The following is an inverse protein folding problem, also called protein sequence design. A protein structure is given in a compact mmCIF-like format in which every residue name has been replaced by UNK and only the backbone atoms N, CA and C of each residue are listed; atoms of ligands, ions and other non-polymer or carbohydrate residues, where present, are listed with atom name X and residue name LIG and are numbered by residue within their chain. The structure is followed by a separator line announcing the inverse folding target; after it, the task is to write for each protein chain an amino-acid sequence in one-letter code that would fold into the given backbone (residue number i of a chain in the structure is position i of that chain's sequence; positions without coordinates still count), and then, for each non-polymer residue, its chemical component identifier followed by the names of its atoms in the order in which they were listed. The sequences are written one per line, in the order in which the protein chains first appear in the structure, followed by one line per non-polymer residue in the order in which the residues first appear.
data_IF_987760949068
#
_entry.id   IF_987760949068
#
_cell.length_a   1.000
_cell.length_b   1.000
_cell.length_c   1.000
_cell.angle_alpha   90.00
_cell.angle_beta   90.00
_cell.angle_gamma   90.00
#
_symmetry.space_group_name_H-M   'P 1'
#
loop_
_entity.id
_entity.type
_entity.pdbx_description
1 polymer ?
#
# COMPACT_ATOMS: atom_id res chain seq x y z
N UNK A 1 20.46 12.80 9.24
CA UNK A 1 19.49 12.40 9.79
C UNK A 1 18.61 12.27 8.98
N UNK A 2 17.74 11.11 8.42
CA UNK A 2 16.67 11.25 7.49
C UNK A 2 15.03 11.76 7.92
N UNK A 3 14.60 12.44 7.64
CA UNK A 3 13.04 13.29 8.31
C UNK A 3 11.98 12.15 9.19
N UNK A 4 12.90 10.44 8.83
CA UNK A 4 12.02 9.26 9.53
C UNK A 4 12.51 9.49 10.94
N UNK A 5 14.03 9.70 10.81
CA UNK A 5 14.54 9.55 12.34
C UNK A 5 14.34 10.42 12.80
N UNK A 6 13.92 11.63 12.20
CA UNK A 6 13.86 12.81 13.05
C UNK A 6 12.04 13.25 13.79
N UNK A 7 11.48 12.22 12.83
CA UNK A 7 10.07 12.11 13.54
C UNK A 7 10.19 10.75 14.58
N UNK A 8 10.96 9.85 14.69
CA UNK A 8 10.76 8.94 15.66
C UNK A 8 11.74 9.62 17.33
N UNK A 9 12.57 10.18 16.75
CA UNK A 9 13.23 10.94 17.85
C UNK A 9 12.30 12.11 18.31
N UNK A 10 11.53 12.44 17.74
CA UNK A 10 10.60 13.52 18.18
C UNK A 10 9.47 12.91 19.22
N UNK A 11 9.20 11.62 18.28
CA UNK A 11 8.09 10.81 19.31
C UNK A 11 8.48 10.60 21.01
N UNK A 12 9.77 9.84 20.55
CA UNK A 12 10.41 9.39 21.75
C UNK A 12 10.72 10.46 23.08
N UNK A 13 10.97 11.36 22.60
CA UNK A 13 10.91 12.88 23.52
C UNK A 13 9.32 13.16 24.14
N UNK A 14 8.48 13.18 23.11
CA UNK A 14 7.22 13.41 23.33
C UNK A 14 6.54 12.39 24.90
N UNK A 15 6.81 10.99 24.70
CA UNK A 15 6.58 9.90 25.49
C UNK A 15 7.07 9.51 26.42
N UNK A 16 8.86 10.45 26.51
CA UNK A 16 9.48 10.49 27.55
C UNK A 16 8.96 11.50 28.79
N UNK A 17 8.50 12.63 28.05
CA UNK A 17 7.77 14.00 28.98
C UNK A 17 6.35 13.63 28.88
N UNK A 18 5.36 13.24 28.19
CA UNK A 18 4.11 13.14 28.37
C UNK A 18 3.21 11.87 28.58
N UNK A 19 4.01 10.81 27.94
CA UNK A 19 3.43 9.68 27.88
C UNK A 19 3.19 9.26 26.73
N UNK A 20 2.92 7.97 26.40
CA UNK A 20 2.43 7.66 25.48
C UNK A 20 0.92 8.32 24.78
N UNK A 21 0.07 8.40 25.64
CA UNK A 21 -1.41 9.45 25.18
C UNK A 21 -0.97 11.19 24.70
N UNK A 22 0.22 11.74 25.50
CA UNK A 22 0.61 12.46 24.28
C UNK A 22 0.20 13.66 25.72
N UNK A 23 -0.19 13.82 26.59
CA UNK A 23 -1.46 14.30 27.69
C UNK A 23 -2.66 14.19 27.32
N UNK A 24 -3.14 13.17 26.45
CA UNK A 24 -4.84 13.75 26.24
C UNK A 24 -5.32 12.53 26.89
N UNK A 25 -6.66 13.28 27.56
CA UNK A 25 -7.37 12.30 28.45
C UNK A 25 -7.76 11.47 27.27
N UNK A 26 -7.69 9.94 28.02
CA UNK A 26 -8.37 8.50 27.38
C UNK A 26 -9.75 8.51 27.88
N UNK A 27 -10.70 7.87 27.15
CA UNK A 27 -12.04 7.38 27.43
C UNK A 27 -11.53 6.30 28.90
N UNK A 28 -11.83 6.27 29.91
CA UNK A 28 -12.48 4.91 30.50
C UNK A 28 -12.54 3.95 30.59
N UNK A 29 -13.40 3.71 29.47
CA UNK A 29 -13.45 2.10 28.70
C UNK A 29 -13.90 2.77 27.73
N UNK A 30 -13.31 1.76 26.47
CA UNK A 30 -13.47 1.85 24.96
C UNK A 30 -14.76 1.31 24.96
N UNK A 31 -15.60 2.59 24.06
CA UNK A 31 -17.14 2.78 24.08
C UNK A 31 -18.15 1.37 23.02
N UNK A 32 -17.39 1.10 22.45
CA UNK A 32 -17.55 0.02 20.79
C UNK A 32 -16.73 -0.69 20.55
N UNK A 33 -17.28 -2.05 20.15
CA UNK A 33 -16.31 -3.44 19.95
C UNK A 33 -15.02 -2.58 19.06
N UNK A 34 -14.16 -3.34 18.45
CA UNK A 34 -13.09 -2.90 17.33
C UNK A 34 -14.51 -3.55 15.93
N UNK A 35 -14.52 -2.35 14.99
CA UNK A 35 -14.98 -3.10 13.49
C UNK A 35 -13.88 -3.61 12.80
N UNK A 36 -14.29 -4.25 12.40
CA UNK A 36 -13.62 -4.62 10.93
C UNK A 36 -13.00 -3.75 9.96
N UNK A 37 -11.71 -3.55 9.98
CA UNK A 37 -10.96 -2.63 9.31
C UNK A 37 -10.46 -3.07 7.88
N UNK A 38 -10.75 -2.16 7.12
CA UNK A 38 -10.31 -2.62 5.52
C UNK A 38 -10.79 -4.13 4.71
N UNK A 39 -12.26 -4.07 4.95
CA UNK A 39 -13.62 -4.79 4.62
C UNK A 39 -13.43 -4.65 2.97
N UNK A 40 -13.67 -5.92 2.00
CA UNK A 40 -13.93 -5.38 0.73
C UNK A 40 -15.10 -4.81 0.72
N UNK A 41 -14.79 -3.83 -0.94
CA UNK A 41 -13.53 -3.07 -1.20
C UNK A 41 -13.40 -2.39 -0.52
N UNK A 42 -11.74 -2.06 -0.02
CA UNK A 42 -11.40 -1.51 0.52
C UNK A 42 -10.47 -0.20 0.12
N UNK A 43 -11.48 1.19 0.73
CA UNK A 43 -11.17 2.40 0.45
C UNK A 43 -10.83 3.32 1.44
N UNK A 44 -9.62 3.14 1.67
CA UNK A 44 -9.04 3.80 3.14
C UNK A 44 -8.87 5.20 3.13
N UNK A 45 -9.48 6.13 3.71
CA UNK A 45 -9.47 7.30 3.27
C UNK A 45 -9.16 8.12 4.79
N UNK A 46 -7.93 8.83 4.28
CA UNK A 46 -7.11 9.23 5.11
C UNK A 46 -7.10 10.86 5.53
N UNK A 47 -7.50 11.15 6.82
CA UNK A 47 -7.81 12.44 7.51
C UNK A 47 -6.25 13.01 8.10
N UNK A 48 -6.23 14.11 7.66
CA UNK A 48 -4.55 14.68 7.54
C UNK A 48 -4.40 16.39 7.23
N UNK A 49 -4.20 17.08 8.16
CA UNK A 49 -3.87 18.57 7.61
C UNK A 49 -2.77 19.14 6.88
N UNK A 50 -1.72 18.14 6.94
CA UNK A 50 -0.50 18.76 6.65
C UNK A 50 0.53 17.11 6.26
N UNK A 51 1.50 17.68 5.63
CA UNK A 51 2.63 16.37 5.29
C UNK A 51 3.79 16.77 5.15
N UNK A 52 5.08 16.16 5.27
CA UNK A 52 6.23 16.99 5.38
C UNK A 52 6.73 17.40 3.73
N UNK A 53 6.04 16.41 3.03
CA UNK A 53 6.35 16.59 1.44
C UNK A 53 5.24 17.71 0.57
N UNK A 54 4.08 17.96 1.38
CA UNK A 54 3.23 18.91 0.66
C UNK A 54 2.85 20.46 1.54
N UNK A 55 3.83 20.22 3.16
CA UNK A 55 3.59 21.41 3.98
C UNK A 55 1.73 21.44 3.93
N UNK A 56 1.11 22.14 4.32
CA UNK A 56 -0.17 22.50 4.90
C UNK A 56 -1.51 22.08 3.42
N UNK A 57 -2.50 21.10 3.87
CA UNK A 57 -3.01 21.01 3.36
C UNK A 57 -4.65 21.36 3.25
N UNK A 58 -4.67 20.88 4.56
CA UNK A 58 -5.77 21.67 4.79
C UNK A 58 -5.74 21.97 6.65
N UNK A 59 -5.39 23.42 7.00
CA UNK A 59 -5.36 23.52 8.62
C UNK A 59 -5.94 23.85 9.30
N UNK A 60 -7.00 23.83 8.74
CA UNK A 60 -8.63 24.16 9.23
C UNK A 60 -9.59 22.92 9.57
N UNK A 61 -9.20 21.65 8.76
CA UNK A 61 -9.85 20.77 9.02
C UNK A 61 -10.17 19.72 10.21
N UNK A 62 -11.41 19.89 10.49
CA UNK A 62 -11.95 18.71 11.35
C UNK A 62 -12.54 17.25 11.46
N UNK A 63 -11.67 16.78 11.75
CA UNK A 63 -11.48 15.40 11.81
C UNK A 63 -12.76 14.37 11.94
N UNK A 64 -13.50 15.29 12.38
CA UNK A 64 -14.82 14.09 12.96
C UNK A 64 -15.89 14.60 11.45
N UNK A 65 -15.80 15.94 10.89
CA UNK A 65 -16.42 16.54 9.52
C UNK A 65 -16.02 15.54 8.63
N UNK A 66 -14.75 15.37 8.30
CA UNK A 66 -14.16 15.10 7.50
C UNK A 66 -14.87 12.92 7.18
N UNK A 67 -14.57 12.56 8.34
CA UNK A 67 -15.00 11.34 8.42
C UNK A 67 -16.28 10.96 8.03
N UNK A 68 -17.64 12.51 8.21
CA UNK A 68 -18.63 12.44 7.92
C UNK A 68 -18.74 12.23 6.21
N UNK A 69 -18.13 13.38 5.79
CA UNK A 69 -17.93 13.66 4.39
C UNK A 69 -17.57 11.85 3.51
N UNK A 70 -16.53 11.62 4.38
CA UNK A 70 -16.14 10.36 3.98
C UNK A 70 -17.00 9.13 3.85
N UNK A 71 -17.99 9.04 4.78
CA UNK A 71 -18.92 8.07 6.06
C UNK A 71 -20.10 8.21 4.91
N UNK A 72 -20.22 9.28 4.16
CA UNK A 72 -21.60 9.45 3.26
C UNK A 72 -21.49 9.08 2.48
N UNK A 73 -20.31 9.13 1.14
CA UNK A 73 -19.61 8.07 -0.04
C UNK A 73 -19.19 7.11 0.10
N UNK A 74 -19.71 6.38 1.23
CA UNK A 74 -19.86 4.86 1.26
C UNK A 74 -18.25 4.13 2.10
N UNK A 75 -17.70 4.95 2.41
CA UNK A 75 -16.36 4.53 3.16
C UNK A 75 -16.56 3.97 4.50
N UNK A 76 -16.11 2.78 4.42
CA UNK A 76 -16.37 2.19 5.88
C UNK A 76 -15.24 1.82 6.72
N UNK A 77 -14.02 2.78 6.12
CA UNK A 77 -12.44 2.58 7.10
C UNK A 77 -12.10 4.03 6.86
N UNK A 78 -11.28 4.54 7.39
CA UNK A 78 -10.86 5.53 8.23
C UNK A 78 -9.68 5.94 8.71
N UNK A 79 -8.27 6.48 7.50
CA UNK A 79 -7.37 6.65 8.83
C UNK A 79 -7.10 7.81 9.69
N UNK A 80 -6.77 7.75 10.64
CA UNK A 80 -6.63 9.20 10.91
C UNK A 80 -5.19 9.32 11.51
N UNK A 81 -4.41 10.57 11.04
CA UNK A 81 -3.09 10.82 11.41
C UNK A 81 -3.06 11.26 12.74
N UNK A 82 -2.15 11.18 13.95
CA UNK A 82 -1.81 11.14 15.43
C UNK A 82 -0.76 11.84 15.47
N UNK A 83 -0.21 12.00 14.81
CA UNK A 83 1.18 12.48 14.71
C UNK A 83 1.29 13.68 14.53
N UNK A 84 1.42 14.95 15.74
CA UNK A 84 1.46 16.06 15.77
C UNK A 84 1.97 17.25 14.84
N UNK A 85 3.93 16.93 14.62
CA UNK A 85 4.62 17.99 14.51
C UNK A 85 4.82 18.07 12.95
N UNK A 86 4.64 16.94 12.08
CA UNK A 86 4.78 16.68 10.65
C UNK A 86 3.34 16.77 10.27
N UNK A 87 2.39 16.03 10.71
CA UNK A 87 1.44 16.11 10.31
C UNK A 87 -0.14 16.74 11.07
N UNK A 88 0.34 17.13 11.96
CA UNK A 88 -1.01 17.84 12.15
C UNK A 88 -2.42 17.61 13.08
N UNK A 89 -1.79 15.90 13.17
CA UNK A 89 -2.86 15.53 13.78
C UNK A 89 -2.92 15.07 15.52
N UNK A 90 -3.59 14.09 16.23
CA UNK A 90 -3.80 14.48 17.47
C UNK A 90 -4.86 13.10 17.70
N UNK A 91 -4.38 12.07 19.11
CA UNK A 91 -5.30 11.13 19.43
C UNK A 91 -6.75 12.13 19.94
N UNK A 92 -6.93 13.03 20.13
CA UNK A 92 -7.98 13.67 20.07
C UNK A 92 -9.06 13.55 18.70
N UNK A 93 -8.22 13.62 17.54
CA UNK A 93 -9.45 13.36 16.49
C UNK A 93 -9.92 11.96 16.38
N UNK A 94 -8.60 11.23 16.54
CA UNK A 94 -9.35 10.34 16.41
C UNK A 94 -10.89 9.56 17.56
N UNK A 95 -9.84 10.04 18.73
CA UNK A 95 -10.89 9.78 19.69
C UNK A 95 -12.60 10.59 19.13
N UNK A 96 -12.89 11.80 18.54
CA UNK A 96 -13.31 12.17 18.14
C UNK A 96 -14.88 11.80 16.81
N UNK A 97 -13.57 11.08 15.74
CA UNK A 97 -14.19 10.34 14.58
C UNK A 97 -14.89 9.18 15.44
N UNK A 98 -14.14 8.14 16.48
CA UNK A 98 -14.58 6.97 16.84
C UNK A 98 -15.77 7.35 17.88
N UNK A 99 -15.95 8.59 18.58
CA UNK A 99 -17.08 8.76 19.12
C UNK A 99 -18.54 8.79 18.45
N UNK A 100 -17.98 10.29 17.46
CA UNK A 100 -18.92 10.07 16.63
C UNK A 100 -19.97 9.46 15.24
N UNK A 101 -19.09 8.66 15.08
CA UNK A 101 -18.92 7.77 14.18
C UNK A 101 -18.73 5.75 14.73
N UNK A 102 -19.79 5.28 15.52
CA UNK A 102 -18.57 4.20 16.16
C UNK A 102 -19.03 3.06 14.76
N UNK A 103 -19.70 3.31 13.68
CA UNK A 103 -19.42 2.46 13.44
C UNK A 103 -18.42 2.48 11.72
N UNK A 104 -17.44 3.52 11.76
CA UNK A 104 -16.24 3.41 11.18
C UNK A 104 -15.65 2.58 11.74
N UNK A 105 -14.60 2.10 10.89
CA UNK A 105 -13.16 1.43 11.10
C UNK A 105 -12.42 2.54 10.73
N UNK A 106 -11.48 2.28 12.35
CA UNK A 106 -10.35 3.88 12.10
C UNK A 106 -8.98 3.37 12.82
N UNK A 107 -8.44 3.34 12.07
CA UNK A 107 -7.01 3.27 11.50
C UNK A 107 -5.92 5.01 12.45
N UNK A 108 -5.56 4.38 13.74
CA UNK A 108 -4.46 5.17 14.12
C UNK A 108 -2.92 5.26 12.87
N UNK A 109 -3.01 6.00 12.49
CA UNK A 109 -2.01 6.88 11.71
C UNK A 109 -0.72 7.80 12.54
N UNK A 110 0.30 6.88 13.16
CA UNK A 110 1.35 7.30 13.61
C UNK A 110 2.65 6.53 14.24
N UNK A 111 3.58 6.76 14.52
CA UNK A 111 5.25 5.79 14.44
C UNK A 111 4.97 5.19 15.93
N UNK A 112 4.23 3.86 15.61
CA UNK A 112 4.06 3.68 16.96
C UNK A 112 5.16 2.47 17.16
N UNK A 113 5.97 2.29 18.06
CA UNK A 113 6.95 1.68 18.75
C UNK A 113 7.01 0.42 19.67
N UNK A 114 5.96 0.77 20.31
CA UNK A 114 5.89 -0.42 21.39
C UNK A 114 4.58 -0.96 21.85
N UNK A 115 4.13 -1.81 22.89
CA UNK A 115 3.34 -2.35 23.28
C UNK A 115 2.31 -1.02 23.89
N UNK A 116 2.76 0.00 24.40
CA UNK A 116 1.95 0.94 25.30
C UNK A 116 1.47 1.42 24.08
N UNK A 117 2.29 1.83 23.33
CA UNK A 117 1.19 2.79 21.96
C UNK A 117 0.06 1.59 21.40
N UNK A 118 0.27 0.62 21.25
CA UNK A 118 -1.25 -0.51 21.03
C UNK A 118 -1.97 -0.19 21.74
N UNK A 119 -1.92 -0.36 23.03
CA UNK A 119 -2.94 -0.15 24.27
C UNK A 119 -3.31 1.36 23.98
N UNK A 120 -3.06 2.06 24.00
CA UNK A 120 -3.10 3.66 23.86
C UNK A 120 -4.08 3.79 23.16
N UNK A 121 -3.81 3.25 21.57
CA UNK A 121 -4.49 3.25 20.41
C UNK A 121 -5.72 2.46 20.45
N UNK A 122 -5.81 1.30 21.35
CA UNK A 122 -7.11 0.75 21.69
C UNK A 122 -7.95 1.48 22.61
N UNK A 123 -7.87 2.18 23.47
CA UNK A 123 -8.19 3.03 24.47
C UNK A 123 -8.84 4.38 23.90
N UNK A 124 -8.12 4.43 23.22
CA UNK A 124 -8.58 5.67 22.52
C UNK A 124 -9.36 5.81 20.85
N UNK A 125 -9.73 4.33 20.83
CA UNK A 125 -11.35 3.22 20.21
C UNK A 125 -10.40 3.14 18.64
N UNK A 126 -9.26 3.45 18.13
CA UNK A 126 -8.66 2.68 17.40
C UNK A 126 -8.82 1.26 17.02
N UNK A 127 -9.97 0.79 15.48
CA UNK A 127 -10.24 -0.69 15.25
C UNK A 127 -8.48 -1.39 14.57
N UNK A 128 -7.90 -0.55 13.90
CA UNK A 128 -6.66 -0.99 13.60
C UNK A 128 -5.28 0.08 13.77
N UNK A 129 -4.11 -0.13 13.84
CA UNK A 129 -2.91 -0.05 14.05
C UNK A 129 -2.30 -0.02 13.12
N UNK A 130 -1.26 1.25 12.47
CA UNK A 130 -0.02 1.47 11.98
C UNK A 130 1.21 0.53 12.58
N UNK A 131 1.50 -0.56 11.60
CA UNK A 131 2.64 -0.76 12.21
C UNK A 131 3.75 -0.64 10.98
N UNK A 132 4.87 0.06 11.27
CA UNK A 132 6.06 0.62 9.96
C UNK A 132 7.04 -0.72 9.97
N UNK A 133 7.09 -1.92 8.83
CA UNK A 133 8.27 -2.28 9.23
C UNK A 133 9.48 -1.76 9.22
N UNK A 134 10.19 -1.18 8.77
CA UNK A 134 11.21 -0.14 8.37
C UNK A 134 11.80 0.51 10.04
N UNK A 135 10.78 0.48 10.63
CA UNK A 135 10.98 0.97 12.09
C UNK A 135 11.31 -0.05 13.21
N UNK A 136 11.12 -1.26 13.00
CA UNK A 136 11.25 -2.37 13.28
C UNK A 136 11.86 -3.64 13.15
N UNK A 137 12.75 -3.97 14.10
CA UNK A 137 12.92 -5.82 13.93
C UNK A 137 11.76 -6.54 13.88
N UNK A 138 12.16 -7.93 13.27
CA UNK A 138 11.07 -8.81 13.57
C UNK A 138 10.37 -9.01 14.21
N UNK A 139 11.03 -9.42 15.08
CA UNK A 139 10.50 -9.68 16.44
C UNK A 139 10.01 -8.72 17.28
N UNK A 140 10.01 -7.53 17.12
CA UNK A 140 9.09 -5.89 17.24
C UNK A 140 8.11 -6.46 16.86
N UNK A 141 7.94 -6.26 15.71
CA UNK A 141 6.86 -6.10 14.72
C UNK A 141 6.18 -7.32 14.88
N UNK A 142 6.37 -8.39 14.56
CA UNK A 142 5.61 -9.74 14.95
C UNK A 142 5.44 -9.53 16.71
N UNK A 143 5.37 -8.83 17.71
CA UNK A 143 5.19 -8.77 19.09
C UNK A 143 4.05 -7.79 19.51
N UNK A 144 4.27 -6.34 17.88
CA UNK A 144 3.18 -5.58 18.17
C UNK A 144 2.02 -6.27 17.21
N UNK A 145 2.28 -7.03 16.76
CA UNK A 145 1.04 -7.63 15.49
C UNK A 145 0.40 -8.50 16.81
N UNK A 146 0.94 -9.28 17.32
CA UNK A 146 0.05 -10.12 18.54
C UNK A 146 -0.50 -8.99 19.31
N UNK A 147 -0.06 -8.38 19.96
CA UNK A 147 -0.48 -7.04 21.02
C UNK A 147 -1.77 -6.43 20.25
N UNK A 148 -1.70 -6.13 18.84
CA UNK A 148 -3.08 -5.99 18.25
C UNK A 148 -4.23 -6.33 18.19
N UNK A 149 -3.99 -7.67 17.89
CA UNK A 149 -5.03 -8.76 17.32
C UNK A 149 -5.50 -9.13 18.81
N UNK A 150 -4.67 -9.59 20.03
CA UNK A 150 -5.02 -9.53 21.17
C UNK A 150 -6.28 -8.93 21.57
N UNK A 151 -5.91 -7.60 20.99
CA UNK A 151 -6.80 -6.48 21.72
C UNK A 151 -8.16 -6.22 20.77
N UNK A 152 -7.79 -7.08 19.55
CA UNK A 152 -9.20 -7.25 18.70
C UNK A 152 -9.14 -5.90 17.29
N UNK A 153 -7.82 -5.59 17.42
CA UNK A 153 -7.40 -4.78 16.16
C UNK A 153 -6.77 -5.25 15.02
N UNK A 154 -6.84 -4.59 13.88
CA UNK A 154 -6.39 -5.29 12.88
C UNK A 154 -4.84 -4.15 12.59
N UNK A 155 -3.46 -4.88 12.54
CA UNK A 155 -2.25 -4.37 12.47
C UNK A 155 -2.35 -4.37 10.87
N UNK A 156 -2.28 -2.68 10.90
CA UNK A 156 -1.95 -2.77 8.92
C UNK A 156 -0.12 -2.32 9.17
N UNK A 157 0.39 -3.50 8.27
CA UNK A 157 1.40 -3.22 8.31
C UNK A 157 2.26 -2.74 7.17
N UNK A 158 3.06 -1.84 7.26
CA UNK A 158 3.63 -0.62 6.11
C UNK A 158 4.51 -1.16 6.24
N UNK A 159 4.48 -1.36 4.16
CA UNK A 159 6.50 -1.84 3.85
C UNK A 159 6.75 -1.03 2.87
N UNK A 160 7.85 -0.56 2.74
CA UNK A 160 8.55 -0.03 2.05
C UNK A 160 9.77 -0.35 0.47
N UNK A 161 10.01 -2.07 0.96
CA UNK A 161 11.33 -2.44 0.21
C UNK A 161 11.10 -3.72 0.30
N UNK A 162 11.97 -4.74 -0.53
CA UNK A 162 12.38 -6.02 0.13
C UNK A 162 12.41 -6.01 1.11
N UNK A 163 13.18 -5.88 1.78
CA UNK A 163 13.74 -6.25 3.36
C UNK A 163 12.54 -5.87 4.24
N UNK A 164 11.83 -5.05 4.07
CA UNK A 164 10.18 -4.75 5.09
C UNK A 164 9.79 -6.00 5.04
N UNK A 165 9.55 -6.54 3.52
CA UNK A 165 8.49 -8.13 3.07
C UNK A 165 9.67 -9.02 3.99
N UNK A 166 10.85 -9.19 3.88
CA UNK A 166 11.53 -10.34 4.83
C UNK A 166 11.20 -10.39 6.20
N UNK A 167 11.08 -8.73 6.92
CA UNK A 167 11.08 -8.55 8.21
C UNK A 167 9.25 -8.95 8.49
N UNK A 168 8.14 -8.77 7.74
CA UNK A 168 6.87 -9.29 8.16
C UNK A 168 6.56 -10.16 7.98
N UNK A 169 7.66 -11.14 6.91
CA UNK A 169 7.19 -12.60 6.68
C UNK A 169 7.06 -13.44 8.12
N UNK A 170 7.88 -13.28 9.28
CA UNK A 170 7.62 -14.25 10.49
C UNK A 170 6.17 -13.75 10.78
N UNK A 171 6.28 -12.36 10.83
CA UNK A 171 4.46 -11.72 11.67
C UNK A 171 3.23 -12.70 10.62
N UNK A 172 3.65 -12.58 9.29
CA UNK A 172 2.77 -12.97 8.11
C UNK A 172 1.57 -11.98 8.49
N UNK A 173 1.34 -10.77 8.31
CA UNK A 173 0.21 -10.11 8.68
C UNK A 173 -0.69 -10.59 7.40
N UNK A 174 -2.03 -10.12 8.10
CA UNK A 174 -3.55 -10.82 6.80
C UNK A 174 -3.63 -9.11 6.54
N UNK A 175 -2.89 -8.08 6.66
CA UNK A 175 -3.41 -6.95 5.96
C UNK A 175 -2.17 -5.98 5.98
N UNK A 176 -1.49 -5.65 4.64
CA UNK A 176 -0.29 -5.39 4.06
C UNK A 176 -0.57 -4.00 3.42
N UNK A 177 0.11 -2.98 3.96
CA UNK A 177 0.35 -1.53 3.15
C UNK A 177 1.56 -1.61 2.01
N UNK A 178 1.42 -1.44 1.11
CA UNK A 178 2.34 -1.21 0.71
C UNK A 178 2.42 -0.17 -0.12
N UNK A 179 3.42 1.13 0.60
CA UNK A 179 3.50 2.38 0.04
C UNK A 179 4.29 2.80 -1.46
N UNK A 180 4.33 3.56 -2.06
CA UNK A 180 4.97 4.02 -3.53
C UNK A 180 5.23 5.41 -3.25
N UNK A 181 5.14 5.47 -1.95
CA UNK A 181 6.16 7.22 -1.63
C UNK A 181 7.29 6.90 -0.65
N UNK A 182 8.64 7.06 -1.74
CA UNK A 182 10.00 7.15 -0.94
C UNK A 182 10.10 8.03 0.22
N UNK A 183 10.38 7.10 1.45
CA UNK A 183 9.97 8.18 2.80
C UNK A 183 11.46 9.29 2.90
N UNK A 184 12.75 8.92 1.99
CA UNK A 184 13.67 9.93 2.06
C UNK A 184 13.62 11.31 1.25
N UNK A 185 13.28 10.63 0.10
CA UNK A 185 13.41 11.62 -1.42
C UNK A 185 11.40 12.30 -1.33
N UNK A 186 10.82 11.61 -0.77
CA UNK A 186 9.29 11.79 -1.00
C UNK A 186 8.69 12.17 -2.23
N UNK A 187 9.55 11.32 -3.21
CA UNK A 187 8.93 10.87 -4.77
C UNK A 187 8.31 9.90 -4.52
N UNK A 188 7.06 9.72 -5.49
CA UNK A 188 6.06 8.58 -5.56
C UNK A 188 6.18 7.92 -6.91
N UNK A 189 6.48 6.50 -6.48
CA UNK A 189 6.60 5.43 -8.03
C UNK A 189 5.51 4.48 -7.80
N UNK A 190 4.15 5.05 -8.72
CA UNK A 190 3.09 4.66 -8.41
C UNK A 190 3.52 2.62 -9.08
N UNK A 191 4.53 2.64 -9.78
CA UNK A 191 4.78 1.28 -10.49
C UNK A 191 5.63 -0.13 -9.11
N UNK A 192 6.27 0.89 -8.06
CA UNK A 192 7.09 0.66 -7.18
C UNK A 192 6.24 -0.41 -6.76
N UNK A 193 4.84 -0.37 -6.01
CA UNK A 193 4.24 -1.50 -4.96
C UNK A 193 3.89 -2.58 -5.91
N UNK A 194 3.43 -2.62 -7.67
CA UNK A 194 2.95 -3.71 -8.02
C UNK A 194 4.31 -4.46 -8.10
N UNK A 195 5.19 -4.05 -7.67
CA UNK A 195 6.39 -5.05 -7.65
C UNK A 195 7.28 -5.82 -7.01
N UNK A 196 6.96 -4.69 -5.48
CA UNK A 196 7.02 -5.41 -4.12
C UNK A 196 5.65 -7.01 -3.98
N UNK A 197 4.51 -6.38 -4.62
CA UNK A 197 3.33 -7.49 -4.17
C UNK A 197 3.51 -8.73 -4.39
N UNK A 198 4.34 -9.10 -5.44
CA UNK A 198 4.57 -10.72 -5.81
C UNK A 198 5.72 -11.20 -4.68
N UNK A 199 6.28 -10.23 -3.76
CA UNK A 199 7.48 -10.82 -3.23
C UNK A 199 6.26 -11.13 -1.64
N UNK A 200 5.47 -10.89 -1.56
CA UNK A 200 4.33 -11.61 -0.81
C UNK A 200 3.62 -12.78 -0.81
N UNK A 201 4.16 -13.72 -0.11
CA UNK A 201 3.64 -15.20 -0.20
C UNK A 201 3.30 -15.80 0.72
N UNK A 202 2.59 -15.16 0.77
CA UNK A 202 1.59 -15.63 2.01
C UNK A 202 -0.17 -15.17 1.94
N UNK A 203 -1.15 -15.48 2.55
CA UNK A 203 -2.41 -15.06 2.44
C UNK A 203 -2.59 -13.37 3.18
N UNK A 204 -2.33 -12.47 2.54
CA UNK A 204 -2.49 -11.36 2.88
C UNK A 204 -3.45 -10.61 1.73
N UNK A 205 -4.22 -9.67 2.51
CA UNK A 205 -5.20 -8.54 1.94
C UNK A 205 -3.82 -7.25 1.81
N UNK A 206 -3.55 -6.68 0.44
CA UNK A 206 -2.58 -6.01 -0.03
C UNK A 206 -3.51 -4.57 -0.18
N UNK A 207 -2.93 -3.34 0.60
CA UNK A 207 -3.56 -2.16 0.03
C UNK A 207 -2.48 -1.45 -0.26
N UNK A 208 -2.81 -0.92 -1.48
CA UNK A 208 -1.81 0.65 -2.16
C UNK A 208 -2.29 1.81 -1.88
N UNK A 209 -0.81 2.13 -0.43
CA UNK A 209 -0.32 3.78 -0.43
C UNK A 209 0.05 4.49 -1.06
N UNK A 210 -0.38 5.79 -1.01
CA UNK A 210 0.20 6.80 -1.69
C UNK A 210 -0.15 7.23 -3.29
N UNK A 211 -0.05 8.32 -3.71
CA UNK A 211 -0.09 8.57 -5.03
C UNK A 211 -1.37 8.09 -5.94
N UNK A 212 -2.39 7.98 -5.00
CA UNK A 212 -3.93 7.60 -5.57
C UNK A 212 -4.45 9.04 -5.49
N UNK A 213 -4.95 9.60 -6.86
CA UNK A 213 -5.53 10.57 -7.12
C UNK A 213 -6.51 10.38 -8.17
N UNK A 214 -6.92 9.28 -8.45
CA UNK A 214 -8.18 9.18 -9.58
C UNK A 214 -8.50 7.54 -9.64
N UNK A 215 -10.23 7.74 -10.48
CA UNK A 215 -10.19 6.13 -10.70
C UNK A 215 -9.20 5.18 -11.31
N UNK A 216 -8.45 5.88 -12.23
CA UNK A 216 -7.75 5.31 -13.00
C UNK A 216 -6.53 4.40 -12.13
N UNK A 217 -6.32 5.11 -11.09
CA UNK A 217 -5.01 4.94 -10.11
C UNK A 217 -5.51 3.23 -8.92
N UNK A 218 -6.51 3.64 -8.79
CA UNK A 218 -7.26 2.57 -7.66
C UNK A 218 -7.43 0.96 -9.35
N UNK A 219 -7.55 1.39 -10.70
CA UNK A 219 -7.77 0.00 -11.19
C UNK A 219 -6.31 -0.66 -11.58
N UNK A 220 -5.32 0.56 -12.11
CA UNK A 220 -3.87 -0.26 -11.62
C UNK A 220 -3.63 -0.54 -10.40
N UNK A 221 -3.52 -0.38 -9.26
CA UNK A 221 -3.34 -1.36 -7.99
C UNK A 221 -4.59 -2.39 -7.87
N UNK A 222 -6.04 -2.73 -8.55
CA UNK A 222 -6.41 -3.86 -8.64
C UNK A 222 -6.01 -4.75 -9.32
N UNK A 223 -5.31 -3.87 -10.92
CA UNK A 223 -4.79 -5.23 -11.35
C UNK A 223 -3.45 -5.69 -10.82
N UNK A 224 -2.97 -4.99 -10.88
CA UNK A 224 -1.65 -5.28 -10.09
C UNK A 224 -2.07 -6.38 -8.69
N UNK A 225 -2.97 -6.67 -8.20
CA UNK A 225 -3.20 -7.63 -7.26
C UNK A 225 -3.69 -6.91 -5.63
N UNK A 226 -3.73 -5.70 -5.52
CA UNK A 226 -4.14 -5.09 -4.64
C UNK A 226 -5.64 -5.27 -4.07
N UNK A 227 -6.52 -5.02 -2.97
CA UNK A 227 -7.35 -5.46 -3.03
C UNK A 227 -8.14 -4.20 -2.10
N UNK A 228 -6.79 -3.29 -2.04
CA UNK A 228 -7.82 -1.72 -1.62
C UNK A 228 -6.80 -0.70 -1.95
N UNK A 229 -7.01 0.42 -1.57
CA UNK A 229 -6.48 1.53 -1.88
C UNK A 229 -6.31 2.77 -0.20
N UNK A 230 -5.21 3.08 -0.02
CA UNK A 230 -5.07 4.56 0.79
C UNK A 230 -4.84 5.81 0.47
N UNK A 231 -6.09 6.51 0.44
CA UNK A 231 -5.85 7.95 -0.22
C UNK A 231 -6.20 8.86 0.70
N UNK A 232 -5.15 9.88 0.53
CA UNK A 232 -5.35 11.28 1.61
C UNK A 232 -5.51 12.53 1.07
N UNK A 233 -4.55 13.00 0.37
CA UNK A 233 -4.53 14.41 -0.29
C UNK A 233 -5.75 14.83 -1.29
N UNK A 234 -5.79 13.76 -2.18
CA UNK A 234 -7.05 14.01 -3.30
C UNK A 234 -8.44 13.95 -2.90
N UNK A 235 -8.69 12.63 -1.80
CA UNK A 235 -9.74 12.92 -0.99
C UNK A 235 -10.60 14.04 -0.05
N UNK A 236 -9.79 14.38 0.59
CA UNK A 236 -9.51 15.84 1.35
C UNK A 236 -10.08 16.77 0.50
N UNK A 237 -9.11 16.98 -0.59
CA UNK A 237 -9.78 18.00 -1.62
C UNK A 237 -10.74 17.66 -2.15
N UNK A 238 -10.85 16.58 -2.57
CA UNK A 238 -12.32 16.06 -3.66
C UNK A 238 -13.39 14.63 -2.69
N UNK A 239 -13.95 14.83 -1.75
CA UNK A 239 -14.28 13.89 -1.26
C UNK A 239 -15.29 12.59 -1.78
N UNK A 240 -15.80 13.18 -3.42
CA UNK A 240 -16.68 12.76 -4.21
C UNK A 240 -15.71 11.56 -4.57
N UNK A 241 -14.02 11.42 -5.20
CA UNK A 241 -13.35 10.34 -5.52
C UNK A 241 -13.62 9.21 -4.51
N UNK A 242 -14.26 8.98 -3.00
CA UNK A 242 -14.35 8.21 -2.57
C UNK A 242 -15.04 7.18 -3.37
N UNK A 243 -16.42 7.60 -3.94
CA UNK A 243 -17.43 6.66 -4.29
C UNK A 243 -16.85 6.29 -5.78
N UNK A 244 -16.17 6.92 -6.51
CA UNK A 244 -15.08 6.34 -7.60
C UNK A 244 -14.30 4.92 -7.11
N UNK A 245 -13.68 5.41 -6.53
CA UNK A 245 -12.71 4.96 -6.03
C UNK A 245 -13.31 3.02 -5.34
N UNK A 246 -14.27 3.32 -4.72
CA UNK A 246 -15.08 1.99 -4.45
C UNK A 246 -15.67 1.16 -5.53
N UNK A 247 -15.75 2.01 -6.76
CA UNK A 247 -16.61 1.78 -7.91
C UNK A 247 -15.36 0.83 -8.68
N UNK A 248 -14.11 1.17 -8.93
CA UNK A 248 -13.00 0.59 -9.28
C UNK A 248 -12.85 -0.34 -8.79
N UNK A 249 -13.31 -0.94 -7.12
CA UNK A 249 -13.09 -2.67 -6.82
C UNK A 249 -14.45 -3.00 -7.01
N UNK A 250 -15.38 -3.01 -7.52
CA UNK A 250 -16.53 -3.29 -7.70
C UNK A 250 -16.85 -4.48 -8.15
N UNK A 251 -17.45 -5.45 -8.50
CA UNK A 251 -17.75 -6.82 -9.05
C UNK A 251 -17.90 -6.77 -10.78
N UNK A 252 -17.48 -5.61 -11.18
CA UNK A 252 -17.88 -5.59 -12.57
C UNK A 252 -16.69 -5.74 -13.38
N UNK A 253 -16.06 -6.58 -14.06
CA UNK A 253 -14.99 -6.46 -15.27
C UNK A 253 -14.45 -7.54 -15.53
N UNK A 254 -13.87 -7.27 -16.35
CA UNK A 254 -12.80 -8.55 -16.90
C UNK A 254 -11.47 -8.60 -16.85
N UNK A 255 -11.69 -7.97 -15.40
CA UNK A 255 -9.91 -7.82 -14.66
C UNK A 255 -9.50 -9.17 -14.01
N UNK A 256 -10.49 -10.33 -13.59
CA UNK A 256 -10.35 -11.70 -12.64
C UNK A 256 -9.15 -12.15 -13.94
N UNK A 257 -9.01 -12.29 -15.28
CA UNK A 257 -9.09 -12.94 -16.12
C UNK A 257 -7.13 -12.05 -16.80
N UNK A 258 -7.02 -10.86 -16.31
CA UNK A 258 -5.65 -10.23 -16.46
C UNK A 258 -5.07 -10.15 -15.63
N UNK A 259 -5.52 -10.52 -14.36
CA UNK A 259 -4.37 -10.90 -12.86
C UNK A 259 -3.02 -11.35 -13.16
N UNK A 260 -2.90 -12.91 -14.00
CA UNK A 260 -1.72 -13.38 -14.06
C UNK A 260 -1.26 -12.50 -15.20
N UNK A 261 -1.54 -11.75 -15.68
CA UNK A 261 -0.34 -10.90 -17.04
C UNK A 261 0.48 -9.78 -16.15
N UNK A 262 -0.25 -9.10 -15.49
CA UNK A 262 0.15 -8.07 -15.04
C UNK A 262 0.77 -8.55 -13.64
N UNK A 263 0.53 -9.42 -12.79
CA UNK A 263 1.66 -10.01 -11.71
C UNK A 263 3.15 -10.72 -12.54
N UNK A 264 2.85 -10.90 -13.52
CA UNK A 264 3.96 -11.75 -14.32
C UNK A 264 4.91 -10.56 -14.45
N UNK A 265 4.48 -9.54 -15.19
CA UNK A 265 4.63 -8.14 -15.70
C UNK A 265 5.52 -7.54 -14.39
N UNK A 266 5.17 -7.01 -13.32
CA UNK A 266 5.61 -6.58 -12.46
C UNK A 266 6.70 -7.78 -11.44
N UNK A 267 6.95 -8.84 -11.90
CA UNK A 267 7.59 -9.65 -11.15
C UNK A 267 8.89 -9.44 -12.03
N UNK A 268 8.53 -9.10 -13.31
CA UNK A 268 9.55 -9.15 -14.39
C UNK A 268 10.25 -7.81 -14.21
N UNK A 269 9.45 -6.74 -14.04
CA UNK A 269 10.02 -5.80 -13.79
C UNK A 269 10.64 -5.20 -11.71
N UNK A 270 10.68 -6.18 -11.23
CA UNK A 270 11.30 -6.39 -10.34
C UNK A 270 12.43 -7.08 -10.04
N UNK A 271 12.51 -7.81 -11.02
CA UNK A 271 13.76 -8.45 -11.57
C UNK A 271 14.74 -7.85 -11.92
N UNK A 272 14.60 -7.07 -12.96
CA UNK A 272 15.61 -6.10 -13.95
C UNK A 272 15.45 -4.85 -12.78
N UNK A 273 14.69 -4.80 -11.97
CA UNK A 273 15.55 -3.62 -10.49
C UNK A 273 16.07 -4.24 -9.82
N UNK A 274 16.51 -5.40 -9.52
CA UNK A 274 17.10 -6.70 -8.77
C UNK A 274 16.49 -6.81 -7.58
N UNK A 275 14.95 -6.83 -7.61
CA UNK A 275 14.31 -7.38 -6.49
C UNK A 275 14.64 -9.36 -6.23
N UNK A 276 14.75 -9.73 -5.33
CA UNK A 276 14.88 -10.90 -5.19
C UNK A 276 13.78 -11.75 -5.12
N UNK A 277 13.96 -12.84 -6.37
CA UNK A 277 12.76 -13.87 -6.79
C UNK A 277 12.97 -14.69 -6.38
N UNK A 278 12.09 -15.48 -5.45
CA UNK A 278 12.24 -17.01 -5.12
C UNK A 278 12.51 -17.89 -5.56
N UNK A 279 14.12 -18.08 -6.03
CA UNK A 279 15.10 -19.20 -5.86
C UNK A 279 14.41 -20.34 -5.04
N UNK A 280 13.78 -20.89 -5.61
CA UNK A 280 13.29 -22.54 -4.67
C UNK A 280 14.92 -23.13 -4.20
N UNK A 281 15.21 -22.63 -3.54
CA UNK A 281 17.17 -22.89 -2.96
C UNK A 281 17.32 -22.04 -2.11
N UNK A 282 17.51 -22.09 -0.50
CA UNK A 282 18.07 -20.98 0.47
C UNK A 282 19.29 -20.56 0.03
N UNK A 283 19.24 -19.38 -0.01
CA UNK A 283 20.45 -18.53 -0.51
C UNK A 283 20.42 -16.97 -0.28
N UNK A 284 20.43 -16.72 1.24
CA UNK A 284 20.49 -15.65 1.56
C UNK A 284 21.72 -14.52 0.67
N UNK A 285 21.01 -13.91 -0.20
CA UNK A 285 21.85 -12.83 -0.67
C UNK A 285 21.80 -11.39 -0.28
N UNK A 286 22.07 -10.68 0.65
CA UNK A 286 21.58 -9.44 1.18
C UNK A 286 21.79 -8.58 -0.06
N UNK A 287 20.97 -7.90 -0.50
CA UNK A 287 20.28 -6.96 -1.51
C UNK A 287 20.41 -5.70 -0.70
N UNK A 288 21.12 -4.96 0.10
CA UNK A 288 20.56 -3.04 0.45
C UNK A 288 20.27 -2.83 -0.95
N UNK A 289 19.52 -1.98 -0.92
CA UNK A 289 19.56 -0.85 -1.88
C UNK A 289 19.64 0.49 -1.64
N UNK A 290 21.11 0.77 -2.25
CA UNK A 290 21.86 1.95 -2.19
C UNK A 290 21.23 2.66 -2.53
N UNK A 291 21.54 3.82 -2.93
CA UNK A 291 21.31 5.07 -3.68
C UNK A 291 22.51 5.29 -4.53
N UNK A 292 22.25 4.98 -5.93
CA UNK A 292 23.52 4.82 -6.65
C UNK A 292 24.01 4.02 -7.95
N UNK A 293 22.59 3.31 -7.69
CA UNK A 293 22.75 2.03 -9.06
C UNK A 293 22.11 2.52 -9.89
N UNK A 294 23.04 1.52 -11.09
CA UNK A 294 22.19 2.44 -12.41
C UNK A 294 20.57 2.33 -13.05
N UNK A 295 20.23 2.93 -13.35
CA UNK A 295 18.79 2.49 -13.36
C UNK A 295 18.52 1.73 -14.31
N UNK A 296 17.91 0.65 -13.86
CA UNK A 296 17.26 -0.79 -14.04
C UNK A 296 17.62 -0.85 -16.14
N UNK A 297 17.76 -2.13 -16.31
CA UNK A 297 17.61 -2.07 -17.76
C UNK A 297 16.10 -1.61 -18.11
N UNK A 298 15.43 -1.01 -19.27
CA UNK A 298 13.89 -1.47 -19.31
C UNK A 298 13.42 -2.24 -19.87
N UNK A 299 12.31 -2.80 -19.39
CA UNK A 299 11.47 -3.27 -20.16
C UNK A 299 11.23 -3.63 -21.70
N UNK A 300 11.66 -4.02 -22.44
CA UNK A 300 11.97 -4.49 -23.58
C UNK A 300 10.61 -5.06 -24.10
N UNK A 301 9.61 -4.32 -25.39
CA UNK A 301 8.73 -4.63 -25.62
C UNK A 301 8.87 -4.75 -27.38
N UNK A 302 8.66 -5.69 -28.35
CA UNK A 302 8.97 -5.91 -29.46
C UNK A 302 7.44 -5.96 -30.03
N UNK A 303 6.98 -5.07 -31.02
CA UNK A 303 5.59 -4.99 -31.55
C UNK A 303 5.18 -5.71 -32.92
N UNK A 304 3.82 -5.54 -32.84
CA UNK A 304 4.05 -5.92 -34.82
C UNK A 304 4.26 -8.05 -35.08
N UNK A 305 4.91 -8.53 -33.58
CA UNK A 305 5.10 -9.90 -34.24
C UNK A 305 3.34 -10.98 -35.46
N UNK A 306 4.19 -11.59 -36.65
CA UNK A 306 3.25 -11.91 -37.68
C UNK A 306 3.51 -13.78 -37.52
N UNK A 307 4.67 -13.84 -37.27
CA UNK A 307 5.14 -15.88 -36.95
C UNK A 307 5.57 -15.95 -35.73
N UNK A 308 5.51 -17.05 -35.39
CA UNK A 308 5.82 -17.83 -34.58
C UNK A 308 7.60 -17.47 -34.23
N UNK A 309 8.19 -17.80 -35.40
CA UNK A 309 10.07 -17.69 -35.41
C UNK A 309 9.87 -16.14 -34.97
N UNK A 310 9.52 -15.13 -35.66
CA UNK A 310 9.45 -13.61 -34.80
C UNK A 310 9.35 -13.76 -34.14
N UNK A 311 8.72 -14.67 -32.52
CA UNK A 311 7.93 -14.34 -31.15
C UNK A 311 9.57 -15.00 -30.50
N UNK A 312 9.86 -15.70 -31.52
CA UNK A 312 10.81 -16.83 -30.68
C UNK A 312 12.23 -15.94 -30.64
N UNK A 313 12.59 -15.34 -31.67
CA UNK A 313 13.46 -14.36 -32.33
C UNK A 313 13.47 -13.68 -31.39
N UNK A 314 12.27 -12.82 -31.24
CA UNK A 314 12.56 -11.64 -30.33
C UNK A 314 12.59 -12.00 -28.90
N UNK A 315 12.12 -13.23 -28.13
CA UNK A 315 12.79 -13.81 -26.47
C UNK A 315 14.47 -13.67 -26.84
N UNK A 316 14.52 -14.59 -27.96
CA UNK A 316 16.40 -14.84 -27.78
C UNK A 316 17.04 -13.47 -27.99
N UNK A 317 16.37 -12.28 -28.91
CA UNK A 317 16.94 -11.15 -28.49
C UNK A 317 17.18 -9.98 -27.48
N UNK A 318 15.89 -10.96 -26.13
CA UNK A 318 16.05 -10.61 -25.04
C UNK A 318 14.88 -9.71 -24.37
N UNK A 319 13.78 -9.73 -25.97
CA UNK A 319 12.39 -9.30 -25.75
C UNK A 319 11.76 -9.79 -24.46
N UNK A 320 11.46 -8.78 -23.42
CA UNK A 320 10.39 -9.14 -22.46
C UNK A 320 9.07 -9.01 -22.29
N UNK A 321 8.38 -8.48 -23.68
CA UNK A 321 7.45 -8.61 -24.06
C UNK A 321 7.30 -8.89 -25.79
N UNK A 322 6.18 -9.84 -25.98
CA UNK A 322 6.15 -9.63 -27.70
C UNK A 322 4.36 -9.32 -27.80
N UNK A 323 4.20 -8.09 -28.79
CA UNK A 323 2.74 -7.93 -29.47
C UNK A 323 2.42 -8.26 -30.64
N UNK A 324 1.24 -8.70 -30.65
CA UNK A 324 0.17 -9.06 -31.78
C UNK A 324 -0.77 -7.53 -31.70
N UNK A 325 -0.56 -7.33 -33.35
CA UNK A 325 -1.81 -6.32 -33.89
C UNK A 325 -3.00 -7.01 -34.57
N UNK A 326 -4.05 -7.11 -34.06
CA UNK A 326 -5.65 -7.25 -34.78
C UNK A 326 -6.24 -6.55 -35.33
N UNK A 327 -5.91 -5.23 -35.30
CA UNK A 327 -6.43 -4.02 -36.06
C UNK A 327 -5.73 -4.43 -37.40
N UNK A 328 -6.25 -3.55 -38.38
CA UNK A 328 -6.50 -2.92 -39.39
C UNK A 328 -4.58 -2.77 -39.84
N UNK A 329 -3.41 -2.98 -40.12
CA UNK A 329 -2.28 -3.38 -40.12
C UNK A 329 -1.84 -4.04 -41.59
N UNK A 330 -0.52 -3.41 -41.93
CA UNK A 330 0.36 -4.27 -42.53
C UNK A 330 1.09 -5.92 -41.75
N UNK A 331 1.12 -5.10 -40.17
CA UNK A 331 1.84 -6.32 -39.94
C UNK A 331 0.09 -6.94 -38.56
N UNK A 332 -0.41 -7.49 -38.79
CA UNK A 332 -1.92 -7.99 -38.75
C UNK A 332 -1.37 -9.28 -38.69
N UNK A 333 -1.54 -10.00 -37.03
CA UNK A 333 -1.33 -11.41 -36.55
C UNK A 333 -2.72 -11.96 -36.83
N UNK A 334 -2.66 -13.38 -37.18
CA UNK A 334 -3.67 -14.28 -37.36
C UNK A 334 -4.26 -14.22 -35.58
N UNK A 335 -5.23 -14.38 -35.85
CA UNK A 335 -6.26 -14.74 -34.48
C UNK A 335 -5.45 -15.71 -33.69
N UNK A 336 -5.16 -16.70 -33.94
CA UNK A 336 -4.71 -18.03 -33.46
C UNK A 336 -3.34 -18.17 -33.01
N UNK A 337 -2.73 -16.79 -33.61
CA UNK A 337 -0.84 -17.22 -33.69
C UNK A 337 -0.59 -16.93 -32.27
N UNK A 338 -1.40 -16.07 -31.06
CA UNK A 338 -0.80 -15.61 -29.82
C UNK A 338 -0.59 -17.47 -28.95
N UNK A 339 -1.59 -18.34 -29.87
CA UNK A 339 -2.32 -19.54 -29.01
C UNK A 339 -1.10 -20.76 -29.76
N UNK A 340 -0.53 -20.42 -30.60
CA UNK A 340 0.40 -21.14 -31.69
C UNK A 340 1.83 -20.96 -30.83
N UNK A 341 2.04 -19.62 -30.52
CA UNK A 341 3.48 -19.31 -29.86
C UNK A 341 3.32 -19.60 -28.67
N UNK A 342 3.78 -21.27 -28.09
CA UNK A 342 3.50 -21.66 -26.54
C UNK A 342 5.47 -21.98 -26.11
N UNK A 343 5.67 -21.60 -25.32
CA UNK A 343 7.02 -22.00 -24.39
C UNK A 343 8.14 -20.57 -24.66
N UNK A 344 7.24 -19.99 -24.46
CA UNK A 344 8.40 -18.39 -24.83
C UNK A 344 7.81 -18.29 -22.90
N UNK A 345 9.03 -17.55 -22.57
CA UNK A 345 8.88 -16.97 -20.91
C UNK A 345 8.60 -15.70 -21.02
N UNK A 346 8.99 -14.56 -22.29
CA UNK A 346 8.71 -13.15 -22.29
C UNK A 346 6.59 -12.92 -22.70
N UNK A 347 6.38 -12.31 -22.01
CA UNK A 347 4.86 -12.36 -22.04
C UNK A 347 4.39 -11.99 -22.86
N UNK A 348 2.95 -11.92 -23.51
CA UNK A 348 2.62 -11.64 -24.81
C UNK A 348 1.23 -10.74 -24.67
N UNK A 349 1.09 -10.01 -25.85
CA UNK A 349 0.69 -8.58 -25.09
C UNK A 349 -0.41 -8.56 -26.75
N UNK A 350 -1.72 -8.54 -26.65
CA UNK A 350 -2.76 -8.66 -27.84
C UNK A 350 -3.52 -7.03 -27.84
#
# INVERSE_FOLDING_TARGET
MSIREEIVEARRRRIAGRGHAEGTSLPAKRRAPCAPFAADPAVICEIKRRSPSRGAIEPGLDAAEQAGKYRRRGARSVSVLTEPDYFGGSLGDLIAVKERYPDLAVLRKDFLLDKEDIRVSWAAGADAVLLIASLLSSEELESLCREAKRLGMDPLVELHGPEDVEKARRAAPDLVGINSRNLETFEVDKGYPAMIRPLIDWDARCIFESGITGREDALFARSAGFRGVLVGEAAVRNPDLVSELLSAFGPEGRWAEERPFWGRLFARLGEKRGFPQETAGGGTGRLGWSAGRPCPAPLVKVCGITSAEDAAQAEELGADLVGFIFADSPRRAKPDLPREVKNLSCLKVG
#
